data_IF_361018349508
#
_entry.id   IF_361018349508
#
_cell.length_a   1.000
_cell.length_b   1.000
_cell.length_c   1.000
_cell.angle_alpha   90.00
_cell.angle_beta   90.00
_cell.angle_gamma   90.00
#
_symmetry.space_group_name_H-M   'P 1'
#
loop_
_entity.id
_entity.type
_entity.pdbx_description
1 polymer ?
#
# COMPACT_ATOMS: atom_id res chain seq x y z
N UNK A 1 2.98 -4.05 0.81
CA UNK A 1 4.04 -4.43 -0.20
C UNK A 1 4.55 -2.96 -0.87
N UNK A 2 5.80 -2.77 -0.90
CA UNK A 2 6.30 -1.42 -0.65
C UNK A 2 7.60 -1.50 -1.85
N UNK A 3 7.62 -0.86 -2.86
CA UNK A 3 8.49 -0.80 -4.01
C UNK A 3 9.15 0.43 -4.22
N UNK A 4 10.45 0.13 -4.90
CA UNK A 4 11.73 1.24 -5.58
C UNK A 4 11.85 1.35 -6.73
N UNK A 5 12.30 2.25 -7.90
CA UNK A 5 12.24 1.45 -9.30
C UNK A 5 13.82 1.41 -9.45
N UNK A 6 14.41 0.77 -10.46
CA UNK A 6 14.93 0.07 -11.40
C UNK A 6 15.74 -0.86 -12.01
N UNK A 7 15.61 -1.35 -13.07
CA UNK A 7 16.63 -2.14 -13.75
C UNK A 7 16.70 -3.56 -13.68
N UNK A 8 16.24 -4.35 -14.77
CA UNK A 8 16.79 -5.81 -15.02
C UNK A 8 17.24 -6.19 -14.89
N UNK A 9 17.29 -8.27 -14.53
CA UNK A 9 17.28 -9.08 -15.07
C UNK A 9 16.69 -10.69 -14.55
N UNK A 10 15.99 -11.48 -15.36
CA UNK A 10 15.59 -12.55 -15.11
C UNK A 10 16.34 -13.90 -15.03
N UNK A 11 16.38 -14.74 -14.24
CA UNK A 11 16.31 -16.07 -14.31
C UNK A 11 15.63 -17.14 -13.28
N UNK A 12 15.42 -18.26 -13.48
CA UNK A 12 14.42 -19.06 -13.15
C UNK A 12 14.99 -20.00 -11.34
N UNK A 13 14.19 -20.51 -10.69
CA UNK A 13 14.13 -21.64 -10.22
C UNK A 13 13.80 -22.49 -8.67
N UNK A 14 12.21 -22.42 -8.77
CA UNK A 14 11.67 -23.78 -7.41
C UNK A 14 11.04 -23.01 -6.26
N UNK A 15 10.32 -23.48 -6.13
CA UNK A 15 9.31 -23.15 -4.68
C UNK A 15 9.64 -24.33 -3.98
N UNK A 16 9.65 -23.03 -2.55
CA UNK A 16 9.73 -23.88 -1.24
C UNK A 16 8.70 -23.43 -0.11
N UNK A 17 7.96 -24.60 0.54
CA UNK A 17 6.61 -25.03 1.37
C UNK A 17 6.43 -23.81 2.17
N UNK A 18 4.83 -23.47 2.64
CA UNK A 18 4.67 -22.70 3.58
C UNK A 18 5.59 -22.53 4.97
N UNK A 19 6.16 -21.53 4.51
CA UNK A 19 6.46 -20.93 6.00
C UNK A 19 5.73 -19.72 6.48
N UNK A 20 5.06 -19.61 7.17
CA UNK A 20 4.04 -18.65 8.34
C UNK A 20 5.21 -18.26 8.75
N UNK A 21 5.62 -16.95 8.60
CA UNK A 21 6.46 -15.57 9.51
C UNK A 21 5.65 -15.02 10.15
N UNK A 22 5.84 -15.42 11.58
CA UNK A 22 4.86 -14.47 12.14
C UNK A 22 5.73 -13.10 12.37
N UNK A 23 5.65 -12.16 11.53
CA UNK A 23 6.36 -10.85 11.78
C UNK A 23 5.43 -10.19 12.83
N UNK A 24 6.24 -9.82 14.09
CA UNK A 24 5.49 -9.04 14.87
C UNK A 24 5.39 -7.17 14.66
N UNK A 25 4.28 -6.73 15.30
CA UNK A 25 3.67 -5.79 14.33
C UNK A 25 4.35 -4.85 14.87
N UNK A 26 5.36 -4.72 15.24
CA UNK A 26 6.24 -3.34 15.49
C UNK A 26 7.45 -3.73 13.59
N UNK A 27 7.89 -4.77 13.80
CA UNK A 27 8.53 -5.35 12.72
C UNK A 27 8.21 -5.01 11.24
N UNK A 28 6.74 -5.27 10.88
CA UNK A 28 5.68 -4.21 9.93
C UNK A 28 6.35 -3.21 9.69
N UNK A 29 6.13 -2.53 10.68
CA UNK A 29 5.73 -0.87 10.39
C UNK A 29 7.33 -0.31 10.11
N UNK A 30 8.36 -1.10 11.00
CA UNK A 30 9.72 -0.56 10.77
C UNK A 30 10.19 -0.82 9.53
N UNK A 31 9.80 -1.94 9.11
CA UNK A 31 10.01 -2.32 7.44
C UNK A 31 9.26 -1.46 6.48
N UNK A 32 7.73 -1.23 6.31
CA UNK A 32 7.00 -0.60 5.85
C UNK A 32 7.84 1.35 5.99
N UNK A 33 8.18 1.41 6.92
CA UNK A 33 8.68 3.06 7.26
C UNK A 33 10.29 3.41 6.21
N UNK A 34 11.04 2.04 6.09
CA UNK A 34 12.53 1.81 5.15
C UNK A 34 12.06 2.17 3.90
N UNK A 35 10.96 1.59 3.51
CA UNK A 35 10.46 1.90 2.24
C UNK A 35 9.86 3.24 1.46
N UNK A 36 9.10 3.42 2.66
CA UNK A 36 8.41 5.19 2.75
C UNK A 36 8.90 6.52 2.73
N UNK A 37 10.04 6.61 3.95
CA UNK A 37 10.57 7.32 3.97
C UNK A 37 11.16 8.60 3.12
N UNK A 38 10.39 9.96 3.30
CA UNK A 38 11.47 10.67 2.00
C UNK A 38 10.22 11.01 0.90
N UNK A 39 9.65 9.82 0.60
CA UNK A 39 8.91 9.47 -1.16
C UNK A 39 7.43 9.43 -0.85
N UNK A 40 6.84 10.16 -2.25
CA UNK A 40 5.42 10.05 -2.45
C UNK A 40 5.00 8.53 -2.45
N UNK A 41 3.98 9.03 -1.61
CA UNK A 41 2.97 7.25 -1.23
C UNK A 41 1.42 7.20 -2.18
N UNK A 42 1.31 6.54 -2.42
CA UNK A 42 -0.42 6.21 -2.81
C UNK A 42 -0.45 4.93 -1.80
N UNK A 43 -1.77 5.19 -1.14
CA UNK A 43 -2.02 4.18 -0.27
C UNK A 43 -3.16 3.84 -0.64
N UNK A 44 -3.56 2.70 -1.34
CA UNK A 44 -4.96 1.52 -1.99
C UNK A 44 -5.03 1.06 -0.75
N UNK A 45 -6.83 1.18 -0.50
CA UNK A 45 -7.33 0.28 0.95
C UNK A 45 -6.95 1.20 1.56
N UNK A 46 -7.14 2.38 1.96
CA UNK A 46 -6.03 3.11 2.93
C UNK A 46 -6.71 3.54 3.99
N UNK A 47 -8.46 3.35 4.16
CA UNK A 47 -9.51 3.29 5.05
C UNK A 47 -9.35 2.53 6.09
N UNK A 48 -8.91 1.18 5.70
CA UNK A 48 -8.70 -0.01 7.04
C UNK A 48 -10.23 -0.37 7.35
N UNK A 49 -11.30 -0.04 7.35
CA UNK A 49 -12.53 -0.07 7.46
C UNK A 49 -12.84 -0.44 8.84
N UNK A 50 -12.05 0.14 9.88
CA UNK A 50 -12.51 0.18 11.66
C UNK A 50 -12.61 1.91 11.51
N UNK A 51 -13.61 2.32 11.99
CA UNK A 51 -13.47 3.58 13.03
C UNK A 51 -12.95 4.15 13.82
N UNK A 52 -12.52 3.02 14.59
CA UNK A 52 -12.41 2.89 16.06
C UNK A 52 -10.36 3.21 16.04
N UNK A 53 -9.96 2.54 14.62
CA UNK A 53 -8.43 2.42 14.62
C UNK A 53 -7.69 3.65 14.31
N UNK A 54 -8.33 4.97 13.99
CA UNK A 54 -8.07 6.25 12.80
C UNK A 54 -7.10 7.24 14.26
N UNK A 55 -7.31 7.03 15.50
CA UNK A 55 -6.85 7.49 16.69
C UNK A 55 -5.59 6.74 17.14
N UNK A 56 -5.73 5.49 16.60
CA UNK A 56 -5.05 4.14 17.01
C UNK A 56 -3.31 4.87 16.24
N UNK A 57 -2.11 4.13 16.79
CA UNK A 57 -0.84 4.08 16.46
C UNK A 57 -0.30 3.18 15.55
N UNK A 58 -1.73 2.22 15.74
CA UNK A 58 -1.70 1.17 14.62
C UNK A 58 -2.54 1.32 13.33
N UNK A 59 -3.21 2.50 13.12
CA UNK A 59 -3.68 2.40 11.77
C UNK A 59 -2.99 3.05 10.78
N UNK A 60 -2.52 2.00 9.53
CA UNK A 60 -1.41 2.11 8.68
C UNK A 60 -1.70 3.24 7.75
N UNK A 61 -2.67 3.71 7.40
CA UNK A 61 -2.72 5.44 6.95
C UNK A 61 -2.36 6.26 7.65
N UNK A 62 -2.51 6.74 8.87
CA UNK A 62 -1.57 7.29 9.27
C UNK A 62 -0.77 7.15 9.81
N UNK A 63 0.17 5.90 9.78
CA UNK A 63 1.36 5.48 9.98
C UNK A 63 2.42 6.63 8.83
N UNK A 64 1.79 5.75 7.44
CA UNK A 64 2.25 6.21 6.46
C UNK A 64 2.35 8.00 6.42
N UNK A 65 0.94 8.44 6.46
CA UNK A 65 1.27 10.07 6.94
C UNK A 65 2.20 10.62 7.65
N UNK A 66 2.56 10.29 8.43
CA UNK A 66 3.73 10.73 9.62
C UNK A 66 5.27 10.47 8.95
N UNK A 67 5.70 9.62 8.08
CA UNK A 67 6.57 9.15 7.86
C UNK A 67 6.78 9.49 6.25
N UNK A 68 6.03 9.53 5.19
CA UNK A 68 5.71 9.86 3.87
C UNK A 68 5.54 11.13 3.76
N UNK A 69 6.21 12.06 2.31
CA UNK A 69 5.74 13.40 1.58
C UNK A 69 5.65 13.44 0.32
N UNK A 70 4.71 13.44 -0.51
CA UNK A 70 3.34 13.50 -0.29
C UNK A 70 2.61 12.34 -0.14
N UNK A 71 1.28 12.32 0.60
CA UNK A 71 0.49 11.19 0.54
C UNK A 71 -0.46 11.05 -0.21
N UNK A 72 -1.64 10.21 -0.70
CA UNK A 72 -2.74 10.30 -1.13
C UNK A 72 -2.95 8.93 -0.81
N UNK A 73 -4.62 8.88 -0.72
CA UNK A 73 -5.27 7.71 -0.86
C UNK A 73 -6.10 7.45 -1.64
N UNK A 74 -6.39 5.93 -2.00
CA UNK A 74 -7.56 5.21 -2.75
C UNK A 74 -8.28 4.40 -2.01
N UNK A 75 -9.48 4.43 -2.10
CA UNK A 75 -10.43 3.23 -1.37
C UNK A 75 -11.75 3.55 -2.20
N UNK A 76 -12.30 2.34 -2.28
CA UNK A 76 -13.88 1.93 -2.45
C UNK A 76 -14.69 2.49 -1.13
N UNK A 77 -14.75 2.58 -0.17
CA UNK A 77 -15.74 3.10 1.08
C UNK A 77 -15.79 4.38 0.77
N UNK A 78 -16.91 5.24 0.14
CA UNK A 78 -17.22 6.41 -0.21
C UNK A 78 -17.46 6.97 0.98
N UNK A 79 -18.17 6.63 2.21
CA UNK A 79 -18.43 6.86 3.06
C UNK A 79 -17.37 7.37 4.16
N UNK A 80 -16.43 6.40 4.31
CA UNK A 80 -14.93 6.59 5.01
C UNK A 80 -14.34 7.19 4.44
N UNK A 81 -14.05 7.55 2.95
CA UNK A 81 -13.21 8.45 2.42
C UNK A 81 -13.54 9.92 2.79
N UNK A 82 -14.88 10.24 2.62
CA UNK A 82 -15.75 11.39 2.74
C UNK A 82 -15.53 11.95 4.50
N UNK A 83 -15.53 10.97 5.23
CA UNK A 83 -15.09 10.73 6.85
C UNK A 83 -14.28 11.51 7.12
N UNK A 84 -12.91 10.73 6.50
CA UNK A 84 -11.44 10.81 6.89
C UNK A 84 -11.02 12.36 6.17
N UNK A 85 -11.50 12.14 5.13
CA UNK A 85 -11.26 13.78 4.41
C UNK A 85 -11.75 14.99 5.46
N UNK A 86 -12.86 15.10 5.83
CA UNK A 86 -13.36 15.53 6.82
C UNK A 86 -12.86 15.69 8.28
N UNK A 87 -11.88 14.91 8.45
CA UNK A 87 -10.99 15.06 9.41
C UNK A 87 -9.51 15.27 9.60
N UNK A 88 -9.27 15.73 8.23
CA UNK A 88 -8.23 17.01 7.91
C UNK A 88 -7.09 15.28 7.55
N UNK A 89 -7.34 13.89 6.87
CA UNK A 89 -6.90 12.91 6.08
C UNK A 89 -7.11 13.70 4.51
N UNK A 90 -6.85 15.03 4.92
CA UNK A 90 -7.24 15.85 2.66
C UNK A 90 -6.15 14.56 1.51
N UNK A 91 -6.71 14.44 0.47
CA UNK A 91 -5.82 14.21 -0.26
C UNK A 91 -6.84 12.16 -0.08
N UNK A 92 -7.72 11.90 0.08
CA UNK A 92 -8.51 10.52 -0.64
C UNK A 92 -8.89 10.48 -1.06
N UNK A 93 -8.91 9.76 -2.09
CA UNK A 93 -10.03 9.74 -3.67
C UNK A 93 -10.65 8.39 -3.26
N UNK A 94 -12.06 8.59 -3.98
CA UNK A 94 -13.39 7.31 -3.52
C UNK A 94 -12.49 7.07 -5.02
N UNK A 95 -12.46 5.58 -5.27
CA UNK A 95 -12.45 4.87 -6.60
C UNK A 95 -12.01 3.15 -6.11
N UNK A 96 -12.12 2.38 -7.23
CA UNK A 96 -11.97 1.20 -7.49
C UNK A 96 -10.41 1.16 -7.94
N UNK A 97 -10.05 0.32 -7.26
CA UNK A 97 -8.42 -0.06 -7.18
C UNK A 97 -8.07 -1.11 -8.86
N UNK A 98 -9.21 -1.28 -9.13
CA UNK A 98 -9.33 -2.18 -10.70
C UNK A 98 -9.82 -1.86 -11.36
N UNK A 99 -10.03 -0.32 -11.31
CA UNK A 99 -10.07 0.04 -12.77
C UNK A 99 -10.09 1.82 -12.20
N UNK A 100 -9.28 2.30 -11.90
CA UNK A 100 -8.71 3.64 -11.39
C UNK A 100 -7.26 3.87 -12.40
N UNK A 101 -7.74 4.84 -13.53
CA UNK A 101 -6.09 5.17 -13.83
C UNK A 101 -5.01 5.35 -12.78
N UNK A 102 -4.16 4.95 -12.78
CA UNK A 102 -2.92 5.38 -11.67
C UNK A 102 -1.81 5.71 -12.32
N UNK A 103 -2.16 7.27 -12.98
CA UNK A 103 -1.18 7.94 -13.81
C UNK A 103 -0.15 8.05 -12.63
N UNK A 104 1.07 7.77 -12.81
CA UNK A 104 2.27 8.29 -12.26
C UNK A 104 2.63 9.36 -11.37
N UNK A 105 2.19 9.26 -10.36
CA UNK A 105 2.15 10.73 -9.62
C UNK A 105 2.64 10.37 -8.31
N UNK A 106 3.43 9.08 -8.08
CA UNK A 106 3.99 8.52 -6.56
C UNK A 106 4.93 7.55 -6.81
N UNK A 107 5.79 7.59 -5.96
CA UNK A 107 6.94 7.07 -5.56
C UNK A 107 6.79 5.47 -5.62
N UNK A 108 6.16 5.49 -4.10
CA UNK A 108 5.15 4.13 -3.95
C UNK A 108 4.17 3.81 -3.88
N UNK A 109 3.58 2.75 -4.56
CA UNK A 109 2.26 1.99 -4.26
C UNK A 109 2.62 1.30 -2.93
N UNK A 110 1.38 1.62 -2.36
CA UNK A 110 1.15 1.03 -0.81
C UNK A 110 -0.11 0.37 -0.73
N UNK A 111 -0.16 -1.17 -0.77
CA UNK A 111 -1.32 -1.91 -0.62
C UNK A 111 -0.67 -2.99 0.60
N UNK A 112 -1.07 -2.74 1.56
CA UNK A 112 -1.24 -3.86 2.86
C UNK A 112 -1.99 -4.66 2.83
N UNK A 113 -2.97 -4.66 2.74
CA UNK A 113 -4.53 -5.65 3.44
C UNK A 113 -5.64 -5.32 2.34
N UNK A 114 -5.28 -5.57 0.83
CA UNK A 114 -6.12 -5.16 -0.12
C UNK A 114 -6.01 -6.73 -1.35
N UNK A 115 -5.09 -6.69 -0.92
CA UNK A 115 -4.86 -7.65 -2.61
C UNK A 115 -5.66 -8.60 -2.48
N UNK A 116 -5.81 -9.53 -1.05
CA UNK A 116 -6.91 -10.85 -1.25
C UNK A 116 -8.19 -10.17 -1.25
N UNK A 117 -8.69 -8.84 -1.30
CA UNK A 117 -10.29 -8.48 -1.28
C UNK A 117 -10.39 -8.26 -2.86
N UNK A 118 -9.59 -8.08 -3.81
CA UNK A 118 -10.05 -7.64 -5.04
C UNK A 118 -10.46 -8.98 -5.44
N UNK A 119 -11.34 -8.39 -6.85
CA UNK A 119 -12.51 -9.52 -8.00
C UNK A 119 -11.86 -9.98 -8.21
N UNK A 120 -10.75 -8.96 -9.30
CA UNK A 120 -9.63 -9.68 -10.27
C UNK A 120 -8.32 -8.31 -9.55
N UNK A 121 -7.00 -9.15 -9.02
CA UNK A 121 -6.08 -8.64 -8.53
C UNK A 121 -5.16 -8.03 -9.75
N UNK A 122 -5.71 -8.96 -10.86
CA UNK A 122 -4.88 -8.52 -12.38
C UNK A 122 -5.02 -7.25 -12.73
N UNK A 123 -6.33 -7.00 -12.94
CA UNK A 123 -6.01 -5.51 -13.07
C UNK A 123 -5.55 -4.86 -12.17
N UNK A 124 -5.92 -4.76 -10.98
CA UNK A 124 -4.55 -3.67 -10.05
C UNK A 124 -3.05 -3.85 -10.09
N UNK A 125 -2.84 -5.07 -10.79
CA UNK A 125 -1.30 -5.18 -11.36
C UNK A 125 -1.03 -4.78 -12.46
N UNK A 126 -2.17 -4.98 -13.27
CA UNK A 126 -1.56 -4.06 -14.86
C UNK A 126 -1.36 -2.46 -14.33
N UNK A 127 -2.27 -1.89 -13.39
CA UNK A 127 -2.25 -0.90 -13.04
C UNK A 127 -1.18 -0.36 -12.08
N UNK A 128 -0.22 -1.19 -11.29
CA UNK A 128 0.65 -1.72 -10.78
C UNK A 128 1.89 -1.90 -11.55
N UNK A 129 1.96 -2.11 -12.86
CA UNK A 129 2.94 -3.14 -13.47
C UNK A 129 4.27 -1.79 -13.51
N UNK A 130 3.96 -0.80 -14.04
CA UNK A 130 5.32 0.30 -13.96
C UNK A 130 6.07 0.65 -12.51
N UNK A 131 5.25 0.00 -11.39
CA UNK A 131 5.70 -0.25 -10.15
C UNK A 131 5.96 -1.60 -9.20
N UNK A 132 6.68 -2.61 -9.81
CA UNK A 132 6.99 -3.41 -9.50
C UNK A 132 8.46 -3.89 -9.21
N UNK A 133 8.95 -4.04 -7.67
CA UNK A 133 10.20 -4.48 -7.43
C UNK A 133 9.63 -5.86 -6.38
N UNK A 134 9.95 -7.23 -6.41
CA UNK A 134 10.06 -8.30 -5.59
C UNK A 134 10.86 -7.97 -4.91
N UNK A 135 10.78 -7.63 -3.11
CA UNK A 135 11.42 -7.70 -1.93
C UNK A 135 12.15 -9.58 -2.20
N UNK A 136 12.83 -9.88 -2.63
CA UNK A 136 13.40 -11.24 -1.95
C UNK A 136 13.82 -10.67 -0.69
N UNK A 137 13.07 -10.98 0.09
CA UNK A 137 14.03 -11.90 1.88
C UNK A 137 14.77 -12.91 1.38
N UNK A 138 15.94 -12.40 1.90
CA UNK A 138 17.57 -13.33 1.47
C UNK A 138 16.92 -14.14 2.69
N UNK A 139 16.67 -15.65 1.78
CA UNK A 139 16.78 -16.81 2.73
C UNK A 139 18.19 -17.10 2.74
#
# INVERSE_FOLDING_TARGET
MVIEGKNRLFHSGKRPGKFLFKIHAGEKYQLVRKFISGKSVLDVGCTGGDPEAYSSELWVHGFIKRHAKPVKGLDLNKAEVERLNGLGYDEIAYGNAEDFGLHRTSDVIFSGDLIEHLYNPGRFLIFAEDFFIVAKMKT
#
